data_IF_802177690460
#
_entry.id   IF_802177690460
#
_cell.length_a   1.000
_cell.length_b   1.000
_cell.length_c   1.000
_cell.angle_alpha   90.00
_cell.angle_beta   90.00
_cell.angle_gamma   90.00
#
_symmetry.space_group_name_H-M   'P 1'
#
loop_
_entity.id
_entity.type
_entity.pdbx_description
1 polymer ?
#
# COMPACT_ATOMS: atom_id res chain seq x y z
N UNK A 1 4.01 11.77 13.40
CA UNK A 1 3.74 11.39 12.46
C UNK A 1 5.01 10.43 11.96
N UNK A 2 5.10 9.04 11.46
CA UNK A 2 5.74 8.32 11.22
C UNK A 2 6.39 9.00 9.81
N UNK A 3 7.85 9.24 9.95
CA UNK A 3 8.50 9.49 8.34
C UNK A 3 8.25 8.36 7.65
N UNK A 4 7.94 8.35 6.31
CA UNK A 4 8.04 7.79 4.80
C UNK A 4 9.25 6.64 4.39
N UNK A 5 8.74 5.66 4.86
CA UNK A 5 10.42 4.82 4.36
C UNK A 5 11.02 5.33 3.34
N UNK A 6 12.59 5.65 3.22
CA UNK A 6 13.32 6.40 2.10
C UNK A 6 12.95 5.28 0.89
N UNK A 7 12.85 4.09 0.90
CA UNK A 7 12.98 2.81 0.01
C UNK A 7 11.72 2.09 0.33
N UNK A 8 11.06 1.90 -1.02
CA UNK A 8 9.97 0.49 -0.58
C UNK A 8 10.50 -0.50 -1.47
N UNK A 9 9.73 -2.53 -1.58
CA UNK A 9 10.13 -3.30 -2.45
C UNK A 9 9.17 -2.50 -3.45
N UNK A 10 7.64 -2.74 -2.98
CA UNK A 10 6.60 -2.41 -3.75
C UNK A 10 5.99 -1.60 -3.22
N UNK A 11 5.55 -0.54 -3.90
CA UNK A 11 4.51 0.70 -3.52
C UNK A 11 2.83 0.87 -4.27
N UNK A 12 2.03 0.21 -3.59
CA UNK A 12 1.29 0.19 -4.37
C UNK A 12 0.01 1.79 -4.55
N UNK A 13 0.05 2.16 -5.62
CA UNK A 13 -0.74 3.35 -5.93
C UNK A 13 -2.09 3.73 -5.67
N UNK A 14 -3.08 4.33 -4.84
CA UNK A 14 -4.51 3.92 -4.74
C UNK A 14 -4.90 2.99 -3.77
N UNK A 15 -5.70 3.66 -2.49
CA UNK A 15 -6.42 2.55 -2.19
C UNK A 15 -7.56 2.32 -1.91
N UNK A 16 -8.60 2.28 -3.23
CA UNK A 16 -9.38 1.47 -3.39
C UNK A 16 -9.45 0.11 -3.26
N UNK A 17 -10.48 -0.81 -3.84
CA UNK A 17 -10.63 -2.12 -3.67
C UNK A 17 -9.87 -2.66 -4.21
N UNK A 18 -8.83 -2.80 -4.91
CA UNK A 18 -8.16 -3.08 -6.00
C UNK A 18 -6.91 -3.13 -5.45
N UNK A 19 -6.32 -1.66 -4.77
CA UNK A 19 -5.04 -1.50 -4.56
C UNK A 19 -5.00 -2.11 -2.65
N UNK A 20 -5.94 -1.91 -1.95
CA UNK A 20 -5.90 -3.02 -1.24
C UNK A 20 -5.92 -4.34 -1.26
N UNK A 21 -6.81 -5.21 -1.89
CA UNK A 21 -6.45 -6.14 -2.57
C UNK A 21 -4.74 -6.81 -3.15
N UNK A 22 -4.44 -6.04 -3.71
CA UNK A 22 -2.86 -6.19 -3.78
C UNK A 22 -1.80 -5.82 -2.66
N UNK A 23 -2.05 -5.02 -2.00
CA UNK A 23 -0.94 -4.87 -0.74
C UNK A 23 -1.18 -5.99 0.03
N UNK A 24 -2.46 -6.48 0.44
CA UNK A 24 -2.74 -7.85 0.88
C UNK A 24 -2.53 -9.12 0.74
N UNK A 25 -2.52 -9.44 -0.34
CA UNK A 25 -1.93 -10.41 -1.12
C UNK A 25 -0.47 -10.16 -1.22
N UNK A 26 0.14 -9.45 -1.54
CA UNK A 26 1.39 -8.88 -1.67
C UNK A 26 1.62 -9.26 -0.02
N UNK A 27 1.37 -8.62 1.15
CA UNK A 27 1.76 -9.34 2.26
C UNK A 27 1.44 -10.48 2.82
N UNK A 28 0.46 -11.19 2.60
CA UNK A 28 0.27 -12.54 2.57
C UNK A 28 0.95 -13.38 2.35
N UNK A 29 1.73 -13.45 0.88
CA UNK A 29 2.68 -13.94 0.03
C UNK A 29 4.24 -13.55 0.77
N UNK A 30 4.26 -12.94 1.64
CA UNK A 30 5.44 -12.76 2.40
C UNK A 30 6.89 -11.87 2.25
N UNK A 31 6.06 -10.90 1.21
CA UNK A 31 5.87 -9.50 0.86
C UNK A 31 6.19 -8.64 1.73
N UNK A 32 7.43 -8.31 2.99
CA UNK A 32 6.77 -7.30 4.38
C UNK A 32 7.42 -5.84 4.00
N UNK A 33 7.50 -5.60 2.47
CA UNK A 33 8.27 -4.15 2.85
C UNK A 33 6.90 -3.43 1.77
N UNK A 34 5.67 -3.31 1.35
CA UNK A 34 4.84 -3.07 0.91
C UNK A 34 3.89 -1.57 1.25
N UNK A 35 4.45 -0.47 0.19
CA UNK A 35 4.24 0.53 0.54
C UNK A 35 2.70 0.89 -0.09
N UNK A 36 0.91 0.82 0.90
CA UNK A 36 0.08 1.66 -0.18
C UNK A 36 0.21 3.08 -0.04
N UNK A 37 -0.21 3.52 -0.76
CA UNK A 37 -0.33 5.52 -1.17
C UNK A 37 -1.77 6.02 -1.24
N UNK A 38 -2.84 7.15 -0.45
CA UNK A 38 -3.70 7.10 -1.31
C UNK A 38 -3.59 8.37 -1.04
N UNK A 39 -4.09 9.66 -1.62
CA UNK A 39 -4.03 11.13 -2.11
C UNK A 39 -5.53 11.47 -0.57
N UNK A 40 -6.16 10.67 -0.53
CA UNK A 40 -7.36 11.01 0.43
C UNK A 40 -7.45 9.87 1.77
N UNK A 41 -8.66 9.75 1.52
CA UNK A 41 -8.75 8.18 2.38
C UNK A 41 -8.98 7.11 1.68
N UNK A 42 -8.70 6.21 2.57
CA UNK A 42 -9.11 4.58 1.45
C UNK A 42 -10.92 4.36 1.65
N UNK A 43 -10.58 3.86 0.20
CA UNK A 43 -12.18 3.74 -0.22
C UNK A 43 -12.98 5.10 -0.79
N UNK A 44 -11.87 6.56 -0.77
CA UNK A 44 -12.78 7.27 -1.72
C UNK A 44 -12.67 8.31 -2.59
N UNK A 45 -12.59 6.72 -3.44
CA UNK A 45 -12.66 7.09 -4.96
C UNK A 45 -13.66 6.47 -5.23
#
# INVERSE_FOLDING_TARGET
MNPLPSQARVVVIGGGVIGCSVAYHLAQMGCRDVLLLERDRLTSG
#
